data_IF_870993376405
#
_entry.id   IF_870993376405
#
_cell.length_a   1.000
_cell.length_b   1.000
_cell.length_c   1.000
_cell.angle_alpha   90.00
_cell.angle_beta   90.00
_cell.angle_gamma   90.00
#
_symmetry.space_group_name_H-M   'P 1'
#
loop_
_entity.id
_entity.type
_entity.pdbx_description
1 polymer ?
#
# COMPACT_ATOMS: atom_id res chain seq x y z
N UNK A 1 -16.54 30.77 11.79
CA UNK A 1 -15.07 30.41 11.41
C UNK A 1 -15.08 29.68 9.98
N UNK A 2 -14.44 30.37 8.96
CA UNK A 2 -14.84 29.42 7.75
C UNK A 2 -13.51 28.67 7.73
N UNK A 3 -14.21 27.07 8.45
CA UNK A 3 -13.27 25.94 8.06
C UNK A 3 -13.55 25.49 6.62
N UNK A 4 -12.28 24.80 5.87
CA UNK A 4 -12.47 24.56 4.81
C UNK A 4 -13.67 23.43 4.87
N UNK A 5 -14.36 24.05 3.87
CA UNK A 5 -15.60 23.20 4.04
C UNK A 5 -15.59 21.89 3.15
N UNK A 6 -16.32 20.76 3.13
CA UNK A 6 -16.50 20.11 1.54
C UNK A 6 -16.39 20.77 0.45
N UNK A 7 -17.05 21.64 0.25
CA UNK A 7 -16.82 22.49 -1.44
C UNK A 7 -15.75 22.98 -1.85
N UNK A 8 -14.70 23.61 -0.55
CA UNK A 8 -13.54 23.95 -0.75
C UNK A 8 -12.54 22.74 -1.29
N UNK A 9 -12.30 21.78 -0.86
CA UNK A 9 -12.16 20.33 -0.72
C UNK A 9 -12.34 19.85 -1.75
N UNK A 10 -13.07 20.01 -2.50
CA UNK A 10 -13.79 19.40 -4.01
C UNK A 10 -13.17 20.20 -5.01
N UNK A 11 -13.02 21.27 -4.71
CA UNK A 11 -12.73 22.63 -5.72
C UNK A 11 -11.34 22.41 -5.88
N UNK A 12 -10.62 22.07 -4.38
CA UNK A 12 -8.72 22.19 -4.48
C UNK A 12 -8.82 20.63 -5.63
N UNK A 13 -9.21 19.63 -5.20
CA UNK A 13 -9.51 18.46 -5.83
C UNK A 13 -9.67 18.09 -7.39
N UNK A 14 -11.00 18.81 -7.88
CA UNK A 14 -10.82 19.33 -9.64
C UNK A 14 -9.44 19.87 -10.08
N UNK A 15 -8.98 20.73 -9.47
CA UNK A 15 -7.80 21.79 -9.85
C UNK A 15 -6.66 21.06 -10.17
N UNK A 16 -6.58 19.77 -8.51
CA UNK A 16 -5.53 19.13 -8.90
C UNK A 16 -5.39 17.83 -9.88
N UNK A 17 -6.80 17.45 -9.92
CA UNK A 17 -7.54 16.72 -11.60
C UNK A 17 -7.12 17.29 -12.72
N UNK A 18 -7.65 18.20 -12.91
CA UNK A 18 -6.62 18.83 -14.50
C UNK A 18 -5.06 18.95 -14.69
N UNK A 19 -4.66 19.50 -13.96
CA UNK A 19 -3.01 19.66 -13.72
C UNK A 19 -2.36 18.28 -13.99
N UNK A 20 -2.68 17.20 -13.52
CA UNK A 20 -2.18 16.16 -13.41
C UNK A 20 -3.14 15.10 -14.34
N UNK A 21 -4.45 15.34 -14.44
CA UNK A 21 -5.54 14.74 -14.93
C UNK A 21 -5.68 13.47 -13.87
N UNK A 22 -7.32 12.76 -13.97
CA UNK A 22 -7.50 11.78 -13.12
C UNK A 22 -7.24 10.33 -13.30
N UNK A 23 -6.52 10.09 -14.76
CA UNK A 23 -5.45 8.83 -14.43
C UNK A 23 -4.34 8.76 -13.76
N UNK A 24 -2.85 9.95 -13.21
CA UNK A 24 -2.21 9.74 -13.29
C UNK A 24 -2.09 9.78 -11.00
N UNK A 25 -3.32 9.97 -10.85
CA UNK A 25 -3.12 10.01 -9.09
C UNK A 25 -3.38 8.35 -8.82
N UNK A 26 -4.43 7.82 -9.44
CA UNK A 26 -4.47 6.25 -8.84
C UNK A 26 -3.31 5.77 -9.70
N UNK A 27 -2.72 5.74 -11.16
CA UNK A 27 -1.65 5.28 -11.41
C UNK A 27 0.02 5.41 -10.46
N UNK A 28 -0.06 6.50 -10.21
CA UNK A 28 1.23 6.84 -9.17
C UNK A 28 0.87 5.89 -7.70
N UNK A 29 -0.74 5.87 -7.33
CA UNK A 29 -1.14 5.42 -5.96
C UNK A 29 -0.74 3.90 -5.55
N UNK A 30 -1.03 3.11 -7.46
CA UNK A 30 -0.60 1.88 -7.40
C UNK A 30 0.55 1.57 -7.71
N UNK A 31 1.14 2.63 -8.12
CA UNK A 31 3.30 2.25 -8.25
C UNK A 31 3.42 2.12 -6.45
N UNK A 32 3.21 3.06 -6.02
CA UNK A 32 3.29 3.41 -4.71
C UNK A 32 3.17 2.53 -3.69
N UNK A 33 1.48 1.96 -3.80
CA UNK A 33 1.12 0.59 -3.15
C UNK A 33 1.89 -0.09 -3.17
N UNK A 34 2.01 -0.81 -4.31
CA UNK A 34 3.06 -2.08 -4.69
C UNK A 34 4.52 -2.14 -4.12
N UNK A 35 5.01 -1.02 -4.49
CA UNK A 35 6.43 -0.72 -3.57
C UNK A 35 6.28 -0.55 -1.65
N UNK A 36 5.05 -0.13 -1.57
CA UNK A 36 4.96 -0.22 -0.10
C UNK A 36 4.89 -1.58 0.48
N UNK A 37 4.32 -2.42 -0.15
CA UNK A 37 3.56 -3.74 0.22
C UNK A 37 4.82 -4.33 0.46
N UNK A 38 5.68 -4.75 -0.91
CA UNK A 38 6.53 -5.09 -0.94
C UNK A 38 7.57 -4.89 -0.05
N UNK A 39 8.16 -3.60 0.49
CA UNK A 39 8.80 -3.18 1.62
C UNK A 39 8.10 -3.46 2.75
N UNK A 40 6.91 -3.89 2.98
CA UNK A 40 6.58 -4.37 4.44
C UNK A 40 6.68 -5.93 3.98
N UNK A 41 6.36 -6.13 3.20
CA UNK A 41 6.63 -7.93 3.03
C UNK A 41 8.29 -8.17 3.25
N UNK A 42 9.26 -7.42 2.89
CA UNK A 42 10.41 -7.85 2.74
C UNK A 42 10.59 -7.38 4.85
N UNK A 43 10.25 -6.32 4.99
CA UNK A 43 10.31 -6.28 6.54
C UNK A 43 10.10 -7.24 7.13
N UNK A 44 8.53 -7.71 7.02
CA UNK A 44 8.19 -8.59 8.14
C UNK A 44 8.80 -9.79 7.88
N UNK A 45 9.16 -10.72 6.79
CA UNK A 45 9.91 -11.69 6.24
C UNK A 45 11.44 -11.56 6.94
N UNK A 46 11.76 -10.35 7.13
CA UNK A 46 13.62 -10.55 8.25
C UNK A 46 12.88 -10.42 9.74
N UNK A 47 11.53 -10.48 9.93
CA UNK A 47 11.40 -10.92 11.46
C UNK A 47 10.80 -12.29 11.88
N UNK A 48 10.41 -12.98 10.42
CA UNK A 48 9.64 -14.29 10.74
C UNK A 48 11.34 -15.36 10.81
N UNK A 49 11.69 -15.41 11.56
CA UNK A 49 12.89 -16.77 11.94
C UNK A 49 12.02 -17.91 11.59
N UNK A 50 12.84 -18.59 10.47
CA UNK A 50 12.19 -19.44 9.52
C UNK A 50 11.76 -20.78 10.76
N UNK A 51 10.62 -21.04 10.62
CA UNK A 51 10.35 -22.10 11.44
C UNK A 51 10.47 -23.25 10.82
N UNK A 52 11.07 -24.32 11.04
CA UNK A 52 11.70 -25.47 10.53
C UNK A 52 10.69 -26.28 10.12
N UNK A 53 9.70 -26.16 8.75
CA UNK A 53 8.27 -27.08 8.48
C UNK A 53 8.87 -28.73 8.02
N UNK A 54 9.78 -28.89 8.73
CA UNK A 54 10.58 -30.46 8.22
C UNK A 54 11.06 -31.00 9.47
N UNK A 55 10.12 -31.99 9.83
CA UNK A 55 10.49 -33.26 10.91
C UNK A 55 8.93 -34.06 11.37
N UNK A 56 8.32 -34.18 10.49
CA UNK A 56 7.05 -34.88 10.92
C UNK A 56 6.93 -36.00 10.19
N UNK A 57 7.78 -36.98 9.01
CA UNK A 57 7.79 -38.36 8.43
C UNK A 57 8.36 -39.17 8.56
N UNK A 58 9.00 -39.47 10.09
CA UNK A 58 10.12 -40.79 10.19
C UNK A 58 9.79 -40.92 11.51
N UNK A 59 8.64 -41.43 11.60
CA UNK A 59 8.49 -42.75 13.32
C UNK A 59 7.18 -43.21 13.60
N UNK A 60 7.04 -44.04 11.90
CA UNK A 60 5.98 -45.21 12.25
C UNK A 60 6.53 -46.10 11.50
N UNK A 61 7.97 -46.51 11.56
CA UNK A 61 8.07 -47.84 10.70
C UNK A 61 9.24 -48.56 11.83
#
# INVERSE_FOLDING_TARGET
MAGLGGPEIILIMVVVLLMFGGKKIPEMMRGLGKGMKEFKDAKDGLNEDPEPKQVQAIKES
#
